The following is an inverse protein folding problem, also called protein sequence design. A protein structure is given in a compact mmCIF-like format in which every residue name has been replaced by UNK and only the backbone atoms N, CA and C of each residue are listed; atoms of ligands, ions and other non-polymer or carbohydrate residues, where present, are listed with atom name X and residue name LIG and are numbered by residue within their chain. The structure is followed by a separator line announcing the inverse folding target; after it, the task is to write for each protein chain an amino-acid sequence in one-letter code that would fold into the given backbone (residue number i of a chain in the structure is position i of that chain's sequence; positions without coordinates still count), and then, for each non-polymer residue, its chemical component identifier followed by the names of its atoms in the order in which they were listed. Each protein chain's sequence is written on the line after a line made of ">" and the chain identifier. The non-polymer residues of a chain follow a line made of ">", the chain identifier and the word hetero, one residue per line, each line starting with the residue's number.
data_IF_701410747631
#
_entry.id   IF_701410747631
#
_cell.length_a   1.000
_cell.length_b   1.000
_cell.length_c   1.000
_cell.angle_alpha   90.00
_cell.angle_beta   90.00
_cell.angle_gamma   90.00
#
_symmetry.space_group_name_H-M   'P 1'
#
loop_
_entity.id
_entity.type
_entity.pdbx_description
1 polymer ?
#
# COMPACT_ATOMS: atom_id res chain seq x y z
N UNK A 1 -38.78 -38.85 3.31
CA UNK A 1 -39.62 -40.00 4.03
C UNK A 1 -40.26 -40.54 2.91
N UNK A 2 -41.40 -39.95 2.25
CA UNK A 2 -41.95 -40.83 1.61
C UNK A 2 -41.06 -41.57 0.13
N UNK A 3 -40.49 -40.99 -0.18
CA UNK A 3 -39.43 -41.29 -1.41
C UNK A 3 -38.37 -42.37 -0.88
N UNK A 4 -37.95 -41.84 0.31
CA UNK A 4 -36.86 -43.08 1.16
C UNK A 4 -38.08 -44.42 1.29
N UNK A 5 -38.96 -44.30 1.50
CA UNK A 5 -40.08 -45.07 1.55
C UNK A 5 -40.19 -46.04 0.65
N UNK A 6 -40.62 -45.07 -0.64
CA UNK A 6 -40.58 -46.08 -2.17
C UNK A 6 -39.19 -46.44 -2.07
N UNK A 7 -38.17 -46.11 -2.06
CA UNK A 7 -37.04 -46.81 -2.73
C UNK A 7 -37.07 -47.78 -1.71
N UNK A 8 -36.84 -48.09 -0.15
CA UNK A 8 -37.02 -49.18 0.72
C UNK A 8 -37.99 -50.20 0.40
N UNK A 9 -39.14 -49.99 -0.09
CA UNK A 9 -40.14 -51.02 -0.60
C UNK A 9 -39.78 -51.20 -2.20
N UNK A 10 -38.98 -50.64 -3.03
CA UNK A 10 -38.51 -50.87 -4.41
C UNK A 10 -37.28 -52.00 -4.20
N UNK A 11 -36.67 -51.35 -2.93
CA UNK A 11 -35.64 -52.18 -2.98
C UNK A 11 -35.43 -53.99 -2.60
N UNK A 12 -36.56 -53.64 -1.76
CA UNK A 12 -37.40 -55.22 -0.96
C UNK A 12 -37.29 -56.41 -2.14
N UNK A 13 -38.53 -55.43 -3.08
CA UNK A 13 -39.00 -56.30 -3.82
C UNK A 13 -37.75 -57.02 -4.97
N UNK A 14 -37.17 -56.09 -5.23
CA UNK A 14 -36.03 -56.30 -6.26
C UNK A 14 -35.01 -57.33 -5.75
N UNK A 15 -35.01 -57.93 -4.12
CA UNK A 15 -34.17 -58.85 -3.59
C UNK A 15 -35.43 -59.61 -3.83
N UNK A 16 -36.49 -59.89 -3.45
CA UNK A 16 -37.29 -60.99 -3.23
C UNK A 16 -37.39 -61.55 -4.64
N UNK A 17 -37.24 -60.49 -5.98
CA UNK A 17 -37.30 -61.23 -7.14
C UNK A 17 -35.88 -61.91 -7.78
N UNK A 18 -35.15 -61.13 -7.41
CA UNK A 18 -33.26 -61.89 -7.33
C UNK A 18 -33.15 -63.29 -6.97
N UNK A 19 -33.91 -63.18 -5.57
CA UNK A 19 -33.73 -64.51 -4.49
C UNK A 19 -34.65 -65.78 -5.61
N UNK A 20 -35.61 -64.97 -5.76
CA UNK A 20 -36.57 -66.38 -7.07
C UNK A 20 -36.05 -66.48 -7.63
N UNK A 21 -35.35 -65.83 -8.75
CA UNK A 21 -34.53 -66.30 -9.91
C UNK A 21 -33.71 -66.90 -9.54
N UNK A 22 -32.89 -66.79 -8.33
CA UNK A 22 -31.79 -67.54 -8.28
C UNK A 22 -32.16 -68.96 -7.85
N UNK A 23 -33.29 -69.38 -7.29
CA UNK A 23 -34.62 -70.49 -7.01
C UNK A 23 -34.92 -71.07 -8.26
N UNK A 24 -35.51 -70.31 -9.21
CA UNK A 24 -35.72 -71.10 -10.54
C UNK A 24 -34.94 -71.25 -11.54
N UNK A 25 -33.32 -70.63 -11.33
CA UNK A 25 -32.08 -70.97 -12.50
C UNK A 25 -31.61 -72.38 -11.72
N UNK A 26 -31.66 -73.01 -10.37
CA UNK A 26 -31.13 -74.17 -9.96
C UNK A 26 -31.93 -75.10 -10.50
N UNK A 27 -33.79 -74.85 -9.96
CA UNK A 27 -34.40 -75.94 -10.46
C UNK A 27 -34.38 -75.99 -12.42
N UNK A 28 -34.20 -74.75 -12.92
CA UNK A 28 -33.94 -75.30 -14.09
C UNK A 28 -32.81 -75.89 -14.47
N UNK A 29 -31.62 -75.69 -14.05
CA UNK A 29 -30.10 -77.07 -14.20
C UNK A 29 -30.99 -78.30 -14.30
N UNK A 30 -31.78 -78.54 -12.63
CA UNK A 30 -32.48 -79.75 -12.49
C UNK A 30 -33.22 -80.48 -13.30
N UNK A 31 -33.69 -79.51 -14.51
CA UNK A 31 -34.64 -80.21 -15.46
C UNK A 31 -36.22 -79.85 -15.04
N UNK A 32 -36.26 -79.54 -13.49
CA UNK A 32 -37.92 -79.14 -13.26
C UNK A 32 -38.37 -77.96 -13.60
N UNK A 33 -37.83 -77.37 -14.61
CA UNK A 33 -38.60 -76.02 -15.43
C UNK A 33 -38.80 -75.98 -16.06
N UNK A 34 -39.56 -75.14 -17.39
CA UNK A 34 -39.09 -74.54 -18.77
C UNK A 34 -38.31 -73.48 -18.55
N UNK A 35 -37.66 -73.45 -19.95
CA UNK A 35 -36.81 -72.12 -19.90
C UNK A 35 -37.52 -71.00 -20.28
N UNK A 36 -39.28 -70.77 -20.65
CA UNK A 36 -40.01 -69.87 -20.64
C UNK A 36 -40.21 -69.62 -19.17
N UNK A 37 -40.83 -70.28 -18.09
CA UNK A 37 -40.71 -69.75 -17.12
C UNK A 37 -39.59 -69.16 -16.21
N UNK A 38 -38.01 -69.24 -16.41
CA UNK A 38 -37.27 -68.74 -16.09
C UNK A 38 -37.02 -67.69 -16.84
N UNK A 39 -37.28 -67.20 -18.11
CA UNK A 39 -36.81 -65.98 -18.59
C UNK A 39 -37.83 -65.34 -17.69
N UNK A 40 -39.58 -65.60 -17.97
CA UNK A 40 -39.98 -64.41 -17.05
C UNK A 40 -39.96 -64.60 -15.58
N UNK A 41 -38.99 -65.20 -14.68
CA UNK A 41 -38.30 -64.43 -13.46
C UNK A 41 -37.39 -63.87 -13.74
N UNK A 42 -36.31 -63.77 -14.87
CA UNK A 42 -35.52 -62.76 -15.13
C UNK A 42 -36.20 -61.43 -15.50
N UNK A 43 -36.77 -61.68 -16.25
CA UNK A 43 -37.66 -60.54 -16.81
C UNK A 43 -37.88 -60.02 -15.45
N UNK A 44 -38.92 -60.58 -14.62
CA UNK A 44 -39.64 -59.96 -13.35
C UNK A 44 -37.95 -59.27 -12.59
N UNK A 45 -37.40 -60.29 -12.29
CA UNK A 45 -35.90 -59.48 -11.80
C UNK A 45 -35.40 -58.16 -12.49
N UNK A 46 -35.21 -58.20 -13.58
CA UNK A 46 -34.60 -56.82 -14.34
C UNK A 46 -35.62 -56.05 -13.61
N UNK A 47 -36.76 -56.02 -14.26
CA UNK A 47 -37.91 -55.31 -13.90
C UNK A 47 -38.27 -54.47 -12.46
N UNK A 48 -37.79 -55.29 -11.47
CA UNK A 48 -37.95 -55.08 -10.44
C UNK A 48 -36.40 -54.21 -10.06
N UNK A 49 -35.30 -54.61 -10.72
CA UNK A 49 -33.95 -53.67 -10.35
C UNK A 49 -33.93 -52.51 -10.87
N UNK A 50 -34.94 -52.29 -12.10
CA UNK A 50 -34.94 -51.01 -12.82
C UNK A 50 -35.62 -50.24 -11.92
N UNK A 51 -36.89 -50.63 -11.20
CA UNK A 51 -37.62 -49.70 -10.11
C UNK A 51 -36.79 -49.28 -9.33
N UNK A 52 -36.21 -49.87 -8.81
CA UNK A 52 -35.17 -49.43 -7.60
C UNK A 52 -34.03 -48.33 -8.17
N UNK A 53 -33.83 -48.22 -9.08
CA UNK A 53 -32.91 -47.21 -10.12
C UNK A 53 -33.73 -46.04 -10.55
N UNK A 54 -35.38 -45.93 -10.57
CA UNK A 54 -36.31 -45.02 -10.75
C UNK A 54 -36.56 -44.62 -9.57
N UNK A 55 -36.72 -45.23 -8.55
CA UNK A 55 -36.63 -44.55 -6.86
C UNK A 55 -35.58 -44.14 -6.35
N UNK A 56 -34.21 -44.59 -6.97
CA UNK A 56 -33.44 -44.01 -6.44
C UNK A 56 -33.20 -42.64 -6.91
N UNK A 57 -33.57 -42.17 -8.24
CA UNK A 57 -33.50 -41.22 -8.95
C UNK A 57 -34.42 -40.05 -8.63
N UNK A 58 -35.99 -40.74 -7.58
CA UNK A 58 -36.93 -39.83 -7.43
C UNK A 58 -36.10 -39.09 -6.15
N UNK A 59 -35.58 -40.43 -5.07
CA UNK A 59 -35.46 -39.69 -3.97
C UNK A 59 -33.76 -38.55 -3.97
N UNK A 60 -33.08 -38.56 -5.11
CA UNK A 60 -32.10 -38.00 -5.52
C UNK A 60 -32.23 -36.83 -6.09
N UNK A 61 -33.53 -36.57 -6.78
CA UNK A 61 -34.38 -35.50 -7.29
C UNK A 61 -35.17 -34.56 -6.37
N UNK A 62 -35.48 -35.45 -5.55
CA UNK A 62 -36.25 -34.94 -4.07
C UNK A 62 -35.08 -34.00 -2.93
N UNK A 63 -33.93 -34.63 -2.70
CA UNK A 63 -32.58 -33.95 -2.25
C UNK A 63 -31.99 -32.87 -2.89
N UNK A 64 -32.22 -32.73 -4.54
CA UNK A 64 -31.89 -31.82 -4.99
C UNK A 64 -32.62 -30.43 -4.91
N UNK A 65 -34.22 -30.82 -4.96
CA UNK A 65 -34.74 -29.73 -4.74
C UNK A 65 -34.76 -29.36 -3.58
N UNK A 66 -34.95 -30.33 -2.16
CA UNK A 66 -34.92 -29.66 -1.05
C UNK A 66 -33.25 -28.13 -0.83
N UNK A 67 -32.18 -29.04 -1.47
CA UNK A 67 -30.95 -28.34 -1.70
C UNK A 67 -31.56 -26.70 -2.17
N UNK A 68 -32.08 -27.19 -3.44
CA UNK A 68 -32.32 -25.36 -4.29
C UNK A 68 -33.15 -24.33 -3.16
N UNK A 69 -34.62 -25.27 -2.64
CA UNK A 69 -34.79 -24.68 -1.50
C UNK A 69 -34.01 -23.74 -0.58
N UNK A 70 -33.33 -24.76 -0.17
CA UNK A 70 -32.16 -24.11 1.39
C UNK A 70 -31.43 -23.06 0.83
N UNK A 71 -31.04 -23.31 -0.35
CA UNK A 71 -30.01 -22.01 -1.49
C UNK A 71 -30.87 -20.71 -1.06
N UNK A 72 -31.90 -21.07 -1.80
CA UNK A 72 -33.17 -19.66 -1.90
C UNK A 72 -33.30 -18.97 -0.59
N UNK A 73 -33.16 -19.86 0.80
CA UNK A 73 -33.56 -19.16 1.75
C UNK A 73 -32.44 -18.33 2.25
N UNK A 74 -31.32 -18.88 1.81
CA UNK A 74 -30.25 -18.10 2.12
C UNK A 74 -30.17 -17.01 1.23
N UNK A 75 -29.85 -17.00 0.16
CA UNK A 75 -30.01 -16.29 -0.69
C UNK A 75 -31.11 -14.99 -0.03
N UNK A 76 -32.73 -15.19 0.32
CA UNK A 76 -33.47 -14.31 0.91
C UNK A 76 -33.03 -13.70 1.99
N UNK A 77 -32.28 -14.41 3.09
CA UNK A 77 -31.57 -14.12 4.29
C UNK A 77 -30.50 -13.37 3.89
N UNK A 78 -29.68 -13.36 3.51
CA UNK A 78 -29.11 -12.43 3.05
C UNK A 78 -29.73 -11.38 2.23
N UNK A 79 -30.24 -11.13 1.09
CA UNK A 79 -30.82 -9.87 0.98
C UNK A 79 -31.61 -8.74 2.51
N UNK A 80 -32.52 -9.90 3.17
CA UNK A 80 -32.97 -8.87 4.57
C UNK A 80 -31.90 -8.43 5.20
N UNK A 81 -30.57 -9.34 5.39
CA UNK A 81 -29.57 -8.60 5.74
C UNK A 81 -29.10 -7.45 5.42
N UNK A 82 -28.43 -7.28 3.85
CA UNK A 82 -28.16 -5.98 3.28
C UNK A 82 -29.65 -4.88 3.38
N UNK A 83 -30.92 -5.27 3.67
CA UNK A 83 -31.56 -4.39 3.95
C UNK A 83 -31.35 -3.23 4.86
N UNK A 84 -30.55 -4.17 6.29
CA UNK A 84 -29.75 -3.28 7.22
C UNK A 84 -28.33 -2.97 6.88
N UNK A 85 -28.09 -1.37 6.47
CA UNK A 85 -26.33 -0.81 5.76
C UNK A 85 -25.75 -0.81 7.08
N UNK A 86 -25.42 -1.91 7.27
CA UNK A 86 -24.03 -1.60 8.66
C UNK A 86 -22.74 -1.10 8.49
N UNK A 87 -21.90 -0.40 8.73
CA UNK A 87 -20.77 0.12 8.54
C UNK A 87 -19.69 -1.42 8.53
N UNK A 88 -18.86 -1.65 7.61
CA UNK A 88 -17.63 -2.43 7.66
C UNK A 88 -16.66 -2.59 8.77
N UNK A 89 -16.72 -1.36 9.33
CA UNK A 89 -15.68 -0.90 10.43
C UNK A 89 -15.90 0.37 11.28
N UNK A 90 -15.31 0.47 12.16
CA UNK A 90 -15.03 2.25 13.24
C UNK A 90 -14.47 2.84 12.48
N UNK A 91 -15.44 3.72 12.64
CA UNK A 91 -14.64 5.36 11.75
C UNK A 91 -16.04 6.40 11.99
N UNK A 92 -15.61 7.44 11.14
CA UNK A 92 -16.04 8.93 11.36
C UNK A 92 -17.02 8.65 9.72
N UNK A 93 -18.29 8.98 9.29
CA UNK A 93 -18.81 9.40 8.18
C UNK A 93 -18.44 10.26 7.33
N UNK A 94 -17.77 10.60 6.24
CA UNK A 94 -16.83 11.52 5.54
C UNK A 94 -18.48 12.75 5.25
N UNK A 95 -18.97 11.63 4.27
CA UNK A 95 -20.21 12.15 3.45
C UNK A 95 -21.03 11.32 3.32
N UNK A 96 -22.56 12.16 3.62
CA UNK A 96 -23.62 11.07 3.51
C UNK A 96 -24.60 11.93 2.27
N UNK A 97 -24.70 10.97 1.39
CA UNK A 97 -25.25 10.95 -0.10
C UNK A 97 -26.57 10.40 0.30
N UNK A 98 -26.94 9.37 0.94
CA UNK A 98 -28.54 8.85 1.15
C UNK A 98 -29.61 9.74 2.13
N UNK A 99 -30.56 10.50 1.46
CA UNK A 99 -31.30 10.86 2.21
C UNK A 99 -32.77 9.60 2.77
N UNK A 100 -33.11 10.07 4.10
CA UNK A 100 -34.76 9.16 4.27
C UNK A 100 -36.32 9.69 3.18
N UNK A 101 -36.58 8.76 2.36
CA UNK A 101 -37.63 8.78 1.40
C UNK A 101 -36.55 8.43 0.29
N UNK A 102 -35.43 8.72 -0.10
CA UNK A 102 -35.00 8.65 -1.52
C UNK A 102 -34.78 6.67 -1.50
N UNK A 103 -35.08 6.82 -2.67
CA UNK A 103 -35.29 5.29 -3.69
C UNK A 103 -33.73 5.06 -3.82
N UNK A 104 -32.78 4.66 -2.99
CA UNK A 104 -31.36 4.63 -3.53
C UNK A 104 -31.33 2.87 -4.77
N UNK A 105 -30.83 3.60 -6.10
CA UNK A 105 -30.49 2.25 -6.04
C UNK A 105 -29.52 0.92 -5.83
N UNK A 106 -28.93 -0.62 -6.24
CA UNK A 106 -28.37 -0.85 -5.91
C UNK A 106 -27.21 -0.04 -6.47
N UNK A 107 -25.94 -0.11 -5.97
CA UNK A 107 -24.40 0.21 -6.04
C UNK A 107 -24.37 1.17 -5.95
N UNK A 108 -25.45 2.21 -6.00
CA UNK A 108 -25.23 3.95 -5.81
C UNK A 108 -24.42 3.96 -3.84
N UNK A 109 -23.10 4.70 -3.80
CA UNK A 109 -22.94 5.53 -2.43
C UNK A 109 -23.96 5.34 -1.57
N UNK A 110 -23.93 5.20 -0.48
CA UNK A 110 -25.27 6.01 0.51
C UNK A 110 -24.26 6.83 1.13
N UNK A 111 -22.65 6.17 1.51
CA UNK A 111 -22.08 7.15 3.37
C UNK A 111 -20.37 6.80 2.62
N UNK A 112 -19.76 7.61 2.69
CA UNK A 112 -18.51 7.44 2.36
C UNK A 112 -18.10 7.24 4.18
N UNK A 113 -17.09 6.88 4.33
CA UNK A 113 -16.13 6.19 5.84
C UNK A 113 -15.12 6.33 5.82
N UNK A 114 -14.33 7.00 6.64
CA UNK A 114 -13.10 7.16 6.94
C UNK A 114 -12.97 5.93 8.41
N UNK A 115 -12.41 4.74 7.70
CA UNK A 115 -11.94 4.16 8.66
C UNK A 115 -10.98 4.49 9.46
N UNK A 116 -11.00 4.24 10.90
CA UNK A 116 -10.34 4.19 12.10
C UNK A 116 -9.68 5.77 12.14
N UNK A 117 -9.97 6.68 11.86
CA UNK A 117 -9.68 7.78 11.80
C UNK A 117 -7.79 8.26 11.39
N UNK A 118 -7.91 6.97 10.57
CA UNK A 118 -6.56 7.04 9.71
C UNK A 118 -6.73 7.41 8.32
N UNK A 119 -5.77 8.82 8.32
CA UNK A 119 -5.76 9.69 7.10
C UNK A 119 -4.23 9.35 6.41
N UNK A 120 -4.34 9.50 5.02
CA UNK A 120 -3.12 9.74 4.40
C UNK A 120 -3.22 10.75 3.73
N UNK A 121 -2.09 11.51 3.52
CA UNK A 121 -1.48 12.60 2.60
C UNK A 121 -0.42 11.88 1.31
N UNK A 122 -1.76 12.61 0.00
CA UNK A 122 -1.29 11.72 -1.08
C UNK A 122 -0.49 12.96 -1.55
N UNK A 123 0.65 13.08 -2.12
CA UNK A 123 2.03 13.89 -2.65
C UNK A 123 1.67 13.20 -4.22
N UNK A 124 2.05 14.33 -5.02
CA UNK A 124 2.39 14.31 -6.40
C UNK A 124 3.72 14.61 -6.72
N UNK A 125 4.79 13.66 -6.84
CA UNK A 125 6.50 13.60 -6.99
C UNK A 125 6.14 13.62 -8.50
N UNK A 126 7.28 14.43 -8.88
CA UNK A 126 8.10 14.36 -10.50
C UNK A 126 8.71 12.94 -10.21
N UNK A 127 8.87 11.95 -11.41
CA UNK A 127 9.54 10.81 -11.70
C UNK A 127 10.98 11.03 -11.41
N UNK A 128 11.73 12.28 -11.52
CA UNK A 128 12.96 12.57 -10.92
C UNK A 128 14.18 12.65 -9.81
N UNK A 129 12.89 12.88 -8.93
CA UNK A 129 12.66 12.78 -7.61
C UNK A 129 12.37 11.32 -6.73
N UNK A 130 11.75 10.50 -7.55
CA UNK A 130 11.04 9.40 -6.94
C UNK A 130 12.19 8.32 -6.73
N UNK A 131 13.14 8.29 -7.21
CA UNK A 131 14.52 7.53 -6.96
C UNK A 131 15.47 7.76 -5.63
N UNK A 132 14.86 8.60 -4.87
CA UNK A 132 15.35 8.98 -4.01
C UNK A 132 14.71 8.73 -2.77
N UNK A 133 12.70 8.09 -2.94
CA UNK A 133 12.47 7.94 -2.20
C UNK A 133 12.04 6.38 -1.67
N UNK A 134 11.64 5.97 -0.83
CA UNK A 134 11.58 4.54 -0.75
C UNK A 134 10.44 4.28 0.61
N UNK A 135 10.05 3.28 0.71
CA UNK A 135 8.87 2.84 1.82
C UNK A 135 9.56 3.24 2.99
N UNK A 136 9.02 3.76 4.00
CA UNK A 136 9.16 4.16 5.08
C UNK A 136 10.13 5.73 5.46
N UNK A 137 10.38 6.30 4.53
CA UNK A 137 10.89 7.46 4.39
C UNK A 137 10.33 8.28 5.45
N UNK A 138 11.02 9.10 6.17
CA UNK A 138 9.90 10.02 6.79
C UNK A 138 9.95 11.39 6.40
N UNK A 139 8.73 11.48 6.86
CA UNK A 139 8.38 12.98 6.46
C UNK A 139 7.93 13.69 6.87
N UNK A 140 8.31 15.17 7.20
CA UNK A 140 7.32 16.36 8.13
C UNK A 140 6.33 16.82 7.42
N UNK A 141 5.14 17.56 8.05
CA UNK A 141 4.11 17.44 7.30
C UNK A 141 3.55 18.30 7.90
N UNK A 142 3.52 19.87 7.39
CA UNK A 142 3.02 21.23 7.85
C UNK A 142 1.86 21.74 7.11
N UNK A 143 1.03 22.82 7.69
CA UNK A 143 0.20 23.00 7.14
C UNK A 143 0.70 24.48 6.64
N UNK A 144 0.18 25.24 5.42
CA UNK A 144 0.43 27.08 5.90
C UNK A 144 -0.89 27.84 6.05
N UNK A 145 -1.54 27.05 6.31
CA UNK A 145 -3.14 27.84 7.16
C UNK A 145 -3.06 27.48 8.13
N UNK A 146 -2.78 26.72 9.00
CA UNK A 146 -2.58 26.16 10.21
C UNK A 146 -1.35 25.91 10.99
N UNK A 147 -0.60 26.80 11.73
CA UNK A 147 0.81 26.50 12.20
C UNK A 147 0.90 25.36 13.44
N UNK A 148 0.10 25.18 13.69
CA UNK A 148 -0.18 23.88 14.99
C UNK A 148 -0.06 22.54 14.00
N UNK A 149 -0.55 22.40 12.75
CA UNK A 149 -0.55 21.39 12.46
C UNK A 149 1.16 21.03 12.00
N UNK A 150 1.68 20.41 12.63
CA UNK A 150 2.98 19.65 12.82
C UNK A 150 3.11 18.19 12.98
N UNK A 151 3.11 17.06 12.06
CA UNK A 151 2.89 15.98 12.00
C UNK A 151 4.07 15.39 11.16
N UNK A 152 4.62 14.27 12.23
CA UNK A 152 5.53 13.38 11.33
C UNK A 152 5.10 12.11 10.74
N UNK A 153 5.19 11.91 9.68
CA UNK A 153 4.63 10.87 8.73
C UNK A 153 5.73 9.90 8.79
N UNK A 154 4.85 8.71 7.16
CA UNK A 154 5.96 7.87 6.45
C UNK A 154 5.52 7.03 5.75
N UNK A 155 5.99 7.48 4.53
CA UNK A 155 5.95 6.65 3.24
C UNK A 155 4.93 5.73 3.05
N UNK A 156 3.57 4.89 3.07
CA UNK A 156 3.25 3.61 3.06
C UNK A 156 2.98 3.43 1.81
N UNK A 157 2.89 3.62 0.68
CA UNK A 157 3.17 3.66 -0.74
C UNK A 157 3.65 4.48 -1.46
N UNK A 158 3.94 4.03 -2.71
CA UNK A 158 4.24 4.58 -4.27
C UNK A 158 3.46 3.94 -4.83
N UNK A 159 3.04 4.97 -5.67
CA UNK A 159 1.83 4.66 -7.52
C UNK A 159 2.92 4.05 -8.10
N UNK A 160 2.93 2.34 -8.72
CA UNK A 160 3.77 2.27 -9.63
C UNK A 160 3.49 2.74 -10.85
N UNK A 161 1.98 3.55 -11.32
CA UNK A 161 1.99 4.56 -11.84
C UNK A 161 2.03 5.72 -12.23
N UNK A 162 3.09 6.24 -13.49
CA UNK A 162 3.46 7.98 -13.53
C UNK A 162 2.74 7.84 -14.65
N UNK A 163 1.58 9.16 -13.92
CA UNK A 163 0.92 10.29 -15.43
C UNK A 163 1.46 11.02 -16.29
N UNK A 164 1.43 10.35 -17.38
CA UNK A 164 1.89 10.57 -18.52
C UNK A 164 1.30 12.16 -18.97
N UNK A 165 1.00 12.60 -18.55
CA UNK A 165 0.93 14.25 -18.65
C UNK A 165 1.01 14.82 -17.74
N UNK A 166 1.54 14.66 -16.94
CA UNK A 166 1.90 15.58 -15.23
C UNK A 166 3.57 14.84 -15.37
N UNK A 167 3.88 13.69 -15.50
CA UNK A 167 4.67 13.33 -15.31
C UNK A 167 5.21 12.91 -13.58
N UNK A 168 3.64 13.08 -12.87
CA UNK A 168 4.02 12.30 -11.58
C UNK A 168 3.93 11.19 -11.60
N UNK A 169 3.78 10.74 -9.81
CA UNK A 169 3.38 9.54 -10.01
C UNK A 169 2.68 9.71 -7.90
N UNK A 170 1.55 9.30 -7.72
CA UNK A 170 0.84 9.84 -6.17
C UNK A 170 1.85 8.78 -5.46
N UNK A 171 2.22 9.50 -4.54
CA UNK A 171 2.85 8.63 -3.11
C UNK A 171 2.39 9.00 -1.75
N UNK A 172 1.51 8.10 -1.03
CA UNK A 172 0.31 7.85 -0.13
C UNK A 172 1.67 8.10 1.44
N UNK A 173 1.60 8.97 1.81
CA UNK A 173 2.35 9.11 3.12
C UNK A 173 1.14 9.18 4.40
N UNK A 174 0.97 8.23 5.39
CA UNK A 174 0.47 7.66 6.37
C UNK A 174 1.06 9.13 7.38
N UNK A 175 -0.23 9.05 8.11
CA UNK A 175 0.02 10.07 9.18
C UNK A 175 -0.72 9.61 10.17
N UNK A 176 -0.58 10.29 11.67
CA UNK A 176 -1.20 9.78 13.04
C UNK A 176 -2.51 10.31 12.95
N UNK A 177 -3.29 9.59 13.61
CA UNK A 177 -4.70 9.89 14.09
C UNK A 177 -4.44 11.18 14.88
N UNK A 178 -4.77 12.28 14.34
CA UNK A 178 -4.90 14.09 14.91
C UNK A 178 -6.38 14.40 14.70
N UNK A 179 -6.98 15.23 16.06
CA UNK A 179 -8.01 15.54 15.11
C UNK A 179 -8.29 16.60 14.92
N UNK A 180 -7.04 17.40 14.64
CA UNK A 180 -6.98 18.59 13.15
C UNK A 180 -7.08 18.69 12.39
N UNK A 181 -7.08 17.26 11.61
CA UNK A 181 -6.68 17.01 9.88
C UNK A 181 -8.47 16.45 9.73
N UNK A 182 -8.88 17.05 8.37
CA UNK A 182 -9.71 16.57 7.97
C UNK A 182 -9.45 16.47 6.11
N UNK A 183 -10.25 15.81 5.95
CA UNK A 183 -10.45 14.90 4.17
C UNK A 183 -10.18 16.32 3.32
N UNK A 184 -9.54 16.26 2.62
CA UNK A 184 -9.59 17.52 1.37
C UNK A 184 -8.59 18.87 1.83
N UNK A 185 -8.05 19.09 3.15
CA UNK A 185 -6.92 19.89 3.49
C UNK A 185 -5.83 20.01 2.56
N UNK A 186 -4.88 20.52 2.11
CA UNK A 186 -3.81 20.91 1.57
C UNK A 186 -3.13 21.34 2.81
N UNK A 187 -2.21 20.36 2.40
CA UNK A 187 -0.58 20.56 3.61
C UNK A 187 0.59 20.08 2.72
N UNK A 188 1.72 19.97 3.19
CA UNK A 188 3.10 20.55 2.32
C UNK A 188 3.93 19.51 3.16
N UNK A 189 4.45 18.70 2.37
CA UNK A 189 5.39 17.09 2.72
C UNK A 189 6.97 17.83 2.21
N UNK A 190 7.63 17.46 3.51
CA UNK A 190 8.56 17.42 3.35
C UNK A 190 9.48 15.86 3.47
N UNK A 191 10.45 15.68 2.50
CA UNK A 191 10.92 14.09 2.43
C UNK A 191 11.98 14.35 2.53
N UNK A 192 12.59 13.45 3.56
CA UNK A 192 13.90 13.34 4.08
C UNK A 192 14.50 12.57 3.66
N UNK A 193 15.26 12.61 2.15
CA UNK A 193 15.78 11.64 1.25
C UNK A 193 17.13 11.39 1.34
N UNK A 194 18.12 11.58 2.72
CA UNK A 194 19.24 11.61 3.20
C UNK A 194 20.05 12.41 3.94
N UNK A 195 20.86 12.32 4.47
CA UNK A 195 22.05 13.52 4.98
C UNK A 195 23.38 13.20 4.65
N UNK A 196 23.34 13.80 4.20
CA UNK A 196 25.21 14.20 3.60
C UNK A 196 25.84 15.19 4.10
N UNK A 197 27.16 14.89 4.71
CA UNK A 197 28.21 15.81 5.42
C UNK A 197 29.11 16.10 4.60
N UNK A 198 29.23 17.00 4.26
CA UNK A 198 30.21 18.58 2.92
C UNK A 198 30.20 19.97 3.35
N UNK A 199 31.40 20.27 3.05
CA UNK A 199 32.01 21.65 3.32
C UNK A 199 30.53 22.93 2.64
N UNK A 200 30.17 23.30 3.44
CA UNK A 200 29.49 24.46 3.34
C UNK A 200 29.68 25.66 3.07
N UNK A 201 29.52 26.56 2.38
CA UNK A 201 30.07 28.32 2.59
C UNK A 201 28.73 29.03 2.22
N UNK A 202 28.84 30.06 3.04
CA UNK A 202 27.73 30.92 2.98
C UNK A 202 27.89 31.47 1.38
N UNK A 203 26.41 31.69 0.29
CA UNK A 203 26.45 31.74 -0.93
C UNK A 203 27.56 33.31 -1.00
N UNK A 204 27.25 34.40 -0.36
CA UNK A 204 28.05 35.41 -0.37
C UNK A 204 29.34 35.73 -1.01
N UNK A 205 29.96 34.07 -0.10
CA UNK A 205 31.33 34.30 -0.59
C UNK A 205 31.95 33.58 -1.73
N UNK A 206 30.80 33.00 -2.14
CA UNK A 206 31.36 32.47 -4.10
C UNK A 206 30.88 33.58 -5.10
N UNK A 207 31.85 34.02 -6.14
CA UNK A 207 32.13 34.73 -7.10
C UNK A 207 32.17 33.44 -8.36
N UNK A 208 31.08 33.91 -9.13
CA UNK A 208 31.07 33.10 -10.15
C UNK A 208 31.88 33.95 -11.65
N UNK A 209 32.30 33.11 -12.03
CA UNK A 209 33.62 33.40 -13.08
C UNK A 209 32.36 33.22 -14.58
N UNK A 210 33.21 33.87 -15.39
CA UNK A 210 32.43 33.89 -17.26
C UNK A 210 32.35 32.56 -18.07
N UNK A 211 33.34 31.62 -17.09
CA UNK A 211 33.62 30.36 -17.99
C UNK A 211 32.78 29.18 -17.05
N UNK A 212 31.53 29.63 -16.50
CA UNK A 212 30.93 28.53 -15.48
C UNK A 212 31.98 28.10 -14.31
N UNK A 213 32.73 28.89 -13.94
CA UNK A 213 33.64 28.15 -12.82
C UNK A 213 33.42 29.43 -11.62
N UNK A 214 33.31 28.83 -10.50
CA UNK A 214 33.13 29.64 -9.25
C UNK A 214 34.62 29.49 -8.65
N UNK A 215 34.75 31.32 -7.82
CA UNK A 215 36.04 31.56 -7.60
C UNK A 215 36.21 31.88 -5.57
N UNK A 216 36.76 31.21 -4.91
CA UNK A 216 36.16 31.97 -3.52
C UNK A 216 37.57 32.56 -3.30
N UNK A 217 37.90 33.44 -2.07
CA UNK A 217 39.16 34.04 -1.64
C UNK A 217 39.13 33.10 -0.17
N UNK A 218 40.32 32.84 -0.21
CA UNK A 218 41.00 32.35 1.43
C UNK A 218 41.75 32.90 1.59
N UNK A 219 42.16 32.94 3.01
CA UNK A 219 43.13 34.03 3.89
C UNK A 219 44.51 32.90 3.76
N UNK A 220 45.55 33.71 3.36
CA UNK A 220 46.62 32.60 3.50
C UNK A 220 47.61 33.22 4.73
N UNK A 221 48.41 32.44 5.10
CA UNK A 221 49.38 33.10 6.42
C UNK A 221 50.37 34.08 6.55
N UNK A 222 50.26 34.98 5.23
CA UNK A 222 50.07 36.03 5.59
C UNK A 222 49.40 36.88 5.40
N UNK A 223 47.96 37.21 6.14
CA UNK A 223 46.84 38.02 5.67
C UNK A 223 46.81 38.41 4.53
N UNK A 224 47.22 37.96 3.22
CA UNK A 224 46.58 37.92 2.02
C UNK A 224 45.86 37.52 1.33
N UNK A 225 44.71 37.79 0.53
CA UNK A 225 44.09 37.21 -0.40
C UNK A 225 43.81 36.56 -1.26
N UNK A 226 44.00 34.97 -1.21
CA UNK A 226 44.69 34.67 -2.42
C UNK A 226 42.91 33.49 -3.42
N UNK A 227 43.08 33.75 -4.24
CA UNK A 227 41.51 33.35 -5.13
C UNK A 227 42.06 31.99 -5.19
N UNK A 228 40.94 30.79 -4.99
CA UNK A 228 40.71 30.04 -5.02
C UNK A 228 39.17 29.03 -5.80
N UNK A 229 40.14 28.45 -6.78
CA UNK A 229 38.65 28.26 -7.49
C UNK A 229 38.37 26.59 -6.98
N UNK A 230 37.27 26.79 -6.83
CA UNK A 230 36.17 25.49 -6.37
C UNK A 230 34.78 25.03 -7.59
N UNK A 231 34.77 23.88 -7.00
CA UNK A 231 33.56 23.49 -7.23
C UNK A 231 32.15 23.55 -6.58
N UNK A 232 31.11 23.76 -7.41
CA UNK A 232 29.88 24.19 -6.41
C UNK A 232 29.38 22.53 -6.65
N UNK A 233 28.23 22.26 -5.32
CA UNK A 233 27.88 21.01 -5.24
C UNK A 233 25.94 21.98 -5.22
N UNK A 234 25.48 21.29 -4.58
CA UNK A 234 24.16 21.68 -4.14
C UNK A 234 23.91 23.26 -3.24
N UNK A 235 22.51 23.56 -3.61
CA UNK A 235 22.24 25.00 -3.00
C UNK A 235 21.05 24.36 -1.66
N UNK A 236 21.86 24.94 -0.51
CA UNK A 236 21.15 24.89 0.69
C UNK A 236 19.99 26.53 0.62
N UNK A 237 18.99 26.51 0.84
CA UNK A 237 18.37 27.56 1.03
C UNK A 237 18.41 28.30 2.79
N UNK A 238 18.17 29.66 2.91
CA UNK A 238 18.92 30.21 4.44
C UNK A 238 17.25 29.59 4.67
N UNK A 239 17.72 29.40 6.36
CA UNK A 239 17.18 29.05 7.00
C UNK A 239 16.66 30.29 8.24
N UNK A 240 15.37 30.83 9.29
CA UNK A 240 15.77 31.46 9.61
C UNK A 240 17.20 31.68 11.17
N UNK A 241 17.78 30.85 10.95
CA UNK A 241 18.88 30.76 11.75
C UNK A 241 20.39 31.31 10.96
N UNK A 242 20.00 31.02 9.73
CA UNK A 242 21.13 30.42 8.19
C UNK A 242 21.17 31.23 7.52
N UNK A 243 22.26 32.02 6.79
CA UNK A 243 22.19 32.47 5.22
C UNK A 243 21.84 31.22 4.30
N UNK A 244 22.00 31.61 3.00
CA UNK A 244 21.87 30.82 2.15
C UNK A 244 23.42 30.56 1.73
N UNK A 245 23.51 29.22 1.54
CA UNK A 245 24.77 28.44 1.54
C UNK A 245 24.69 27.50 0.39
N UNK A 246 26.14 27.10 -0.11
CA UNK A 246 26.71 26.41 -1.31
C UNK A 246 27.42 25.46 -0.71
N UNK A 247 27.19 24.01 -0.90
CA UNK A 247 28.19 23.13 -1.20
C UNK A 247 28.90 23.61 -1.88
N UNK A 248 30.07 22.88 -1.39
CA UNK A 248 31.55 22.97 -2.44
C UNK A 248 32.36 21.67 -1.80
N UNK A 249 32.44 20.93 -3.47
CA UNK A 249 32.47 19.52 -3.54
C UNK A 249 34.38 19.51 -3.99
N UNK A 250 34.72 20.25 -4.29
CA UNK A 250 36.23 20.43 -4.83
C UNK A 250 36.67 22.01 -4.64
N UNK A 251 38.31 21.90 -4.08
CA UNK A 251 38.94 23.19 -4.23
C UNK A 251 39.22 23.62 -2.73
N UNK A 252 38.93 23.35 -1.74
CA UNK A 252 38.83 24.34 -0.40
C UNK A 252 38.95 22.91 0.60
N UNK A 253 39.99 22.80 1.82
CA UNK A 253 39.97 22.48 3.17
C UNK A 253 39.05 22.89 3.92
N UNK A 254 38.83 21.83 5.05
CA UNK A 254 38.03 22.31 6.12
C UNK A 254 38.70 23.30 7.19
N UNK A 255 39.94 23.09 6.91
CA UNK A 255 40.73 24.00 7.90
C UNK A 255 40.83 25.68 6.95
N UNK A 256 40.29 25.84 5.83
CA UNK A 256 40.69 26.78 5.42
C UNK A 256 39.47 28.21 5.67
N UNK A 257 40.33 29.63 5.69
CA UNK A 257 39.30 30.54 5.96
C UNK A 257 38.87 31.23 5.08
N UNK A 258 37.76 31.60 4.90
CA UNK A 258 37.01 31.95 3.57
C UNK A 258 36.64 33.50 4.00
N UNK A 259 37.02 34.17 3.01
CA UNK A 259 36.52 35.89 3.30
C UNK A 259 34.79 35.99 2.36
N UNK A 260 34.14 36.53 3.25
CA UNK A 260 32.72 36.60 3.30
C UNK A 260 31.92 37.22 2.51
N UNK A 261 32.33 38.76 3.48
CA UNK A 261 32.50 40.06 2.64
C UNK A 261 33.12 40.99 2.02
N UNK A 262 33.10 41.31 1.23
CA UNK A 262 34.06 42.33 0.03
C UNK A 262 34.66 41.53 -0.66
N UNK A 263 34.29 40.23 -0.88
CA UNK A 263 35.41 39.58 -2.13
C UNK A 263 35.10 39.86 -3.53
N UNK A 264 33.77 40.29 -3.39
CA UNK A 264 33.88 41.04 -4.70
C UNK A 264 34.87 41.95 -5.32
N UNK A 265 35.44 42.90 -4.23
CA UNK A 265 36.49 43.84 -4.31
C UNK A 265 37.63 42.86 -4.25
N UNK A 266 38.24 42.48 -3.94
CA UNK A 266 39.47 41.89 -3.43
C UNK A 266 40.33 41.31 -5.21
N UNK A 267 41.23 42.14 -5.15
CA UNK A 267 42.33 41.17 -6.26
C UNK A 267 43.33 40.01 -5.31
N UNK A 268 44.19 38.88 -5.80
CA UNK A 268 45.15 38.24 -5.75
C UNK A 268 46.00 39.13 -4.77
N UNK A 269 46.39 38.52 -3.71
CA UNK A 269 47.85 39.45 -2.69
C UNK A 269 47.08 40.82 -2.24
N UNK A 270 45.85 41.01 -2.35
CA UNK A 270 45.38 42.19 -1.34
C UNK A 270 45.51 41.96 0.25
N UNK A 271 46.29 42.38 1.16
CA UNK A 271 46.22 42.78 2.00
C UNK A 271 44.70 42.92 2.88
N UNK A 272 44.50 41.64 3.37
CA UNK A 272 43.22 41.53 4.43
C UNK A 272 43.18 41.57 5.64
N UNK A 273 42.22 41.96 6.56
CA UNK A 273 42.12 42.52 8.05
C UNK A 273 40.92 41.43 8.30
N UNK A 274 41.10 39.92 8.98
CA UNK A 274 40.09 39.50 9.29
C UNK A 274 39.31 39.98 10.87
N UNK A 275 38.34 40.40 10.48
CA UNK A 275 37.16 41.10 11.40
C UNK A 275 35.99 39.86 12.06
N UNK A 276 35.80 39.75 13.24
CA UNK A 276 34.76 38.51 13.68
C UNK A 276 33.32 38.76 13.10
N UNK A 277 33.34 37.06 12.08
CA UNK A 277 32.70 37.20 11.38
C UNK A 277 30.85 36.98 12.24
N UNK A 278 29.89 37.62 11.86
CA UNK A 278 28.55 37.45 12.10
C UNK A 278 27.76 35.89 11.70
N UNK A 279 28.98 34.69 10.85
CA UNK A 279 28.60 33.66 10.32
C UNK A 279 29.49 32.85 11.56
N UNK A 280 28.97 32.12 12.45
CA UNK A 280 29.41 31.41 13.48
C UNK A 280 29.17 30.11 12.22
N UNK A 281 30.47 29.23 12.30
CA UNK A 281 30.54 28.23 11.40
C UNK A 281 29.46 27.25 12.92
N UNK A 282 29.04 26.12 11.73
CA UNK A 282 28.04 25.36 12.72
C UNK A 282 28.43 24.39 13.28
N UNK A 283 28.69 23.65 14.83
CA UNK A 283 29.31 23.45 15.17
C UNK A 283 29.99 21.74 14.60
N UNK A 284 30.80 21.19 14.86
CA UNK A 284 31.75 20.23 13.93
C UNK A 284 30.66 19.40 14.52
N UNK A 285 29.74 17.93 14.24
CA UNK A 285 29.66 17.18 15.22
C UNK A 285 30.65 16.13 15.30
N UNK A 286 30.78 16.17 16.51
CA UNK A 286 31.62 15.31 17.36
C UNK A 286 32.57 13.55 16.21
N UNK A 287 33.14 13.38 15.89
CA UNK A 287 33.45 12.02 15.22
C UNK A 287 33.05 11.40 16.02
N UNK A 288 32.27 10.48 15.62
CA UNK A 288 31.93 9.27 16.91
C UNK A 288 33.54 8.30 17.14
N UNK A 289 33.65 8.36 17.97
CA UNK A 289 34.59 7.84 18.54
C UNK A 289 35.19 6.35 18.52
N UNK A 290 36.00 5.60 17.67
CA UNK A 290 35.72 4.14 17.50
C UNK A 290 35.95 3.89 18.41
N UNK A 291 34.36 2.35 19.04
CA UNK A 291 34.30 1.56 20.31
C UNK A 291 35.81 1.15 19.87
N UNK A 292 36.44 1.48 20.90
CA UNK A 292 37.92 0.28 21.53
C UNK A 292 37.54 -1.10 21.33
N UNK A 293 37.38 -1.99 20.80
CA UNK A 293 37.38 -3.54 20.99
C UNK A 293 38.64 -3.96 21.57
N UNK A 294 37.95 -4.67 22.71
CA UNK A 294 39.03 -4.73 23.68
C UNK A 294 38.52 -6.37 23.86
N UNK A 295 39.78 -7.66 23.04
CA UNK A 295 39.64 -8.27 23.21
C UNK A 295 41.67 -9.02 23.49
N UNK A 296 41.58 -9.93 24.67
CA UNK A 296 42.84 -10.55 25.33
C UNK A 296 44.16 -9.23 24.70
#
# INVERSE_FOLDING_TARGET
>A
VQQQAALAQAEATAAEAADNFDRYQTLYSQGGISSEQLNSRRTQAITAREAVGVANAAVQSAQATVNSRAAEINRLETQLQQAVVRAPANGKIAERQATVGDTSATGTPMFSLIQDGLLELVVDLPQRQMANIRLGTPVAVTSSTDSRIQLQGSVRSIDPQVNQQTRQAAVNVSLPASGDLRTGMFLQAEFTTGRRSGLVIPAAAVLPQSNDSFKVFTVSGEDTAEPVLVTVGEKLAATDTLPERLQITSGLDPQDQVIVEGASYLQSGDPVAVVDSPFAAPAAIPAATPATDSAD
#
